data_IF_372773707434
#
_entry.id   IF_372773707434
#
_cell.length_a   1.000
_cell.length_b   1.000
_cell.length_c   1.000
_cell.angle_alpha   90.00
_cell.angle_beta   90.00
_cell.angle_gamma   90.00
#
_symmetry.space_group_name_H-M   'P 1'
#
loop_
_entity.id
_entity.type
_entity.pdbx_description
1 polymer ?
#
# COMPACT_ATOMS: atom_id res chain seq x y z
N UNK A 1 -4.40 -7.22 -13.75
CA UNK A 1 -3.55 -5.84 -13.42
C UNK A 1 -4.03 -4.47 -13.74
N UNK A 2 -4.23 -4.55 -15.07
CA UNK A 2 -4.31 -2.94 -15.35
C UNK A 2 -5.67 -3.01 -15.09
N UNK A 3 -6.79 -3.41 -14.85
CA UNK A 3 -8.05 -3.07 -14.36
C UNK A 3 -8.19 -2.60 -12.80
N UNK A 4 -7.35 -3.37 -12.09
CA UNK A 4 -7.25 -3.55 -10.49
C UNK A 4 -6.69 -1.76 -10.44
N UNK A 5 -5.49 -1.66 -11.40
CA UNK A 5 -5.24 0.21 -11.19
C UNK A 5 -5.99 0.97 -11.64
N UNK A 6 -6.49 0.67 -12.88
CA UNK A 6 -8.01 1.57 -13.30
C UNK A 6 -9.10 2.08 -12.47
N UNK A 7 -9.07 1.05 -12.09
CA UNK A 7 -10.08 0.93 -10.76
C UNK A 7 -9.65 2.26 -9.29
N UNK A 8 -7.98 1.83 -9.03
CA UNK A 8 -7.55 2.38 -7.96
C UNK A 8 -7.62 4.10 -7.84
N UNK A 9 -7.08 4.33 -9.64
CA UNK A 9 -7.63 5.77 -10.21
C UNK A 9 -8.10 6.47 -10.16
N UNK A 10 -9.82 5.80 -10.53
CA UNK A 10 -10.70 6.61 -10.44
C UNK A 10 -11.35 6.63 -8.76
N UNK A 11 -11.22 5.58 -7.68
CA UNK A 11 -11.65 5.80 -6.38
C UNK A 11 -11.00 6.91 -6.18
N UNK A 12 -9.61 6.83 -5.94
CA UNK A 12 -8.97 7.76 -5.46
C UNK A 12 -9.31 9.35 -5.96
N UNK A 13 -9.42 9.81 -6.79
CA UNK A 13 -8.88 11.13 -7.63
C UNK A 13 -7.97 11.61 -7.56
N UNK A 14 -6.95 11.29 -6.81
CA UNK A 14 -5.75 11.60 -7.22
C UNK A 14 -4.72 10.80 -7.41
N UNK A 15 -4.22 10.51 -8.58
CA UNK A 15 -3.08 9.55 -9.30
C UNK A 15 -1.62 9.80 -8.28
N UNK A 16 -1.26 8.40 -8.06
CA UNK A 16 0.64 8.99 -8.02
C UNK A 16 1.25 9.19 -8.72
N UNK A 17 2.37 10.09 -8.47
CA UNK A 17 3.51 10.44 -9.36
C UNK A 17 4.11 8.74 -10.02
N UNK A 18 4.56 7.72 -8.92
CA UNK A 18 5.10 7.04 -9.13
C UNK A 18 4.81 5.67 -8.93
N UNK A 19 4.68 4.61 -9.07
CA UNK A 19 4.17 2.99 -8.14
C UNK A 19 5.76 2.38 -8.52
N UNK A 20 5.67 1.47 -7.57
CA UNK A 20 7.11 1.13 -7.29
C UNK A 20 6.82 -0.86 -7.21
N UNK A 21 7.04 -1.76 -8.10
CA UNK A 21 6.69 -2.93 -8.41
C UNK A 21 7.73 -3.94 -8.10
N UNK A 22 7.75 -4.73 -8.22
CA UNK A 22 8.51 -6.22 -8.62
C UNK A 22 8.47 -6.36 -10.10
N UNK A 23 9.73 -6.94 -10.66
CA UNK A 23 9.54 -7.50 -12.01
C UNK A 23 8.40 -8.22 -12.83
N UNK A 24 7.58 -8.72 -11.82
CA UNK A 24 6.37 -9.93 -11.97
C UNK A 24 6.00 -8.99 -13.73
N UNK A 25 5.42 -9.87 -14.56
CA UNK A 25 4.65 -10.07 -15.95
C UNK A 25 3.26 -9.21 -15.92
N UNK A 26 2.95 -9.33 -14.66
CA UNK A 26 1.61 -8.98 -14.55
C UNK A 26 1.74 -7.44 -14.11
N UNK A 27 2.20 -6.64 -13.89
CA UNK A 27 2.42 -5.48 -14.10
C UNK A 27 3.33 -4.62 -14.98
N UNK A 28 3.95 -5.42 -15.72
CA UNK A 28 4.99 -4.90 -17.08
C UNK A 28 4.49 -5.80 -18.53
N UNK A 29 3.33 -5.63 -18.72
CA UNK A 29 2.99 -5.77 -20.30
C UNK A 29 2.46 -4.74 -21.04
N UNK A 30 2.54 -4.94 -22.15
CA UNK A 30 1.59 -3.37 -22.92
C UNK A 30 0.30 -3.12 -22.30
N UNK A 31 -0.36 -3.77 -21.45
CA UNK A 31 -1.67 -3.31 -20.92
C UNK A 31 -1.53 -2.34 -20.18
N UNK A 32 -0.79 -2.90 -19.10
CA UNK A 32 -0.64 -1.86 -17.65
C UNK A 32 0.25 -0.79 -18.12
N UNK A 33 1.66 -0.95 -19.21
CA UNK A 33 2.11 0.51 -19.74
C UNK A 33 1.44 1.29 -20.65
N UNK A 34 0.30 1.23 -21.41
CA UNK A 34 -0.54 1.75 -21.87
C UNK A 34 -1.47 2.77 -20.92
N UNK A 35 -2.12 1.87 -19.78
CA UNK A 35 -2.17 2.87 -18.73
C UNK A 35 -2.08 3.37 -17.95
N UNK A 36 -0.68 3.20 -17.91
CA UNK A 36 0.40 4.25 -17.04
C UNK A 36 0.81 5.49 -17.83
N UNK A 37 1.13 5.08 -19.00
CA UNK A 37 1.23 6.61 -19.98
C UNK A 37 -0.02 7.24 -19.88
N UNK A 38 -1.03 6.39 -19.87
CA UNK A 38 -2.21 7.67 -20.28
C UNK A 38 -2.61 8.74 -19.19
N UNK A 39 -2.12 7.87 -17.34
CA UNK A 39 -2.29 8.53 -16.78
C UNK A 39 -1.07 9.52 -16.14
N UNK A 40 -0.17 9.26 -16.31
CA UNK A 40 0.94 9.96 -16.48
C UNK A 40 1.48 9.38 -15.37
N UNK A 41 1.62 8.64 -15.15
CA UNK A 41 2.24 7.73 -13.66
C UNK A 41 3.52 7.10 -14.21
N UNK A 42 4.73 7.01 -13.27
CA UNK A 42 5.53 6.19 -13.45
C UNK A 42 5.36 5.22 -13.10
N UNK A 43 5.75 3.93 -13.79
CA UNK A 43 5.88 2.63 -13.09
C UNK A 43 7.74 1.95 -12.98
N UNK A 44 7.84 2.09 -12.00
CA UNK A 44 9.79 0.93 -11.57
C UNK A 44 9.25 0.10 -11.37
N UNK A 45 10.57 -0.50 -11.18
CA UNK A 45 10.72 -1.85 -10.73
C UNK A 45 12.49 -1.81 -10.04
N UNK A 46 12.48 -2.48 -9.10
CA UNK A 46 13.73 -2.01 -7.96
C UNK A 46 14.27 -3.65 -7.97
N UNK A 47 15.66 -3.60 -8.17
CA UNK A 47 16.57 -5.11 -8.35
C UNK A 47 17.00 -5.04 -7.29
N UNK A 48 17.00 -4.58 -6.94
CA UNK A 48 17.90 -4.36 -4.94
C UNK A 48 16.78 -5.44 -3.77
N UNK A 49 17.81 -6.24 -3.44
CA UNK A 49 16.80 -6.84 -1.83
C UNK A 49 16.68 -5.83 -0.97
N UNK A 50 16.39 -4.59 -0.62
CA UNK A 50 15.39 -3.83 -0.48
C UNK A 50 14.21 -3.62 -1.14
N UNK A 51 13.70 -4.32 -1.72
CA UNK A 51 12.70 -4.27 -2.43
C UNK A 51 11.55 -3.90 -1.22
N UNK A 52 10.69 -3.47 -1.72
CA UNK A 52 9.44 -2.62 -0.60
C UNK A 52 8.95 -3.43 0.47
N UNK A 53 10.29 -3.50 1.26
CA UNK A 53 10.74 -3.86 3.13
C UNK A 53 9.03 -3.10 3.90
N UNK A 54 8.84 -2.17 3.78
CA UNK A 54 7.20 -1.08 4.07
C UNK A 54 6.26 -1.99 3.81
N UNK A 55 5.89 -2.25 2.63
CA UNK A 55 4.60 -3.13 1.91
C UNK A 55 4.88 -4.60 2.57
N UNK A 56 5.66 -5.22 2.07
CA UNK A 56 6.35 -6.26 2.90
C UNK A 56 5.51 -6.48 4.45
N UNK A 57 6.24 -5.80 5.24
CA UNK A 57 6.17 -5.55 6.78
C UNK A 57 4.50 -5.48 6.95
N UNK A 58 4.00 -4.17 6.18
CA UNK A 58 2.87 -4.21 6.21
C UNK A 58 1.61 -5.41 5.58
N UNK A 59 1.76 -6.11 4.69
CA UNK A 59 1.43 -7.56 4.64
C UNK A 59 1.41 -8.62 5.20
N UNK A 60 2.48 -8.92 6.17
CA UNK A 60 2.96 -9.42 7.39
C UNK A 60 2.19 -9.41 8.38
N UNK A 61 1.88 -7.79 8.51
CA UNK A 61 1.29 -7.52 9.38
C UNK A 61 -0.60 -7.84 9.57
N UNK A 62 -1.13 -7.40 8.31
CA UNK A 62 -2.32 -7.90 7.63
C UNK A 62 -2.70 -9.49 7.39
N UNK A 63 -2.05 -9.62 7.03
CA UNK A 63 -2.16 -11.12 7.02
C UNK A 63 -2.16 -12.03 8.62
N UNK A 64 -1.42 -11.39 9.33
CA UNK A 64 -1.30 -12.31 10.58
C UNK A 64 -2.26 -11.75 11.84
N UNK A 65 -3.26 -10.61 11.56
CA UNK A 65 -4.33 -10.35 12.27
C UNK A 65 -5.45 -10.94 11.49
N UNK A 66 -5.26 -11.06 9.87
CA UNK A 66 -6.71 -11.79 9.24
C UNK A 66 -6.73 -13.46 9.82
N UNK A 67 -5.67 -14.13 9.85
CA UNK A 67 -5.44 -15.51 10.38
C UNK A 67 -6.14 -15.99 11.39
N UNK A 68 -5.38 -14.77 12.97
CA UNK A 68 -6.13 -14.96 13.96
C UNK A 68 -7.75 -14.74 14.29
N UNK A 69 -7.78 -13.83 13.03
CA UNK A 69 -9.69 -13.59 12.88
C UNK A 69 -10.24 -14.70 12.67
N UNK A 70 -9.68 -15.25 11.10
CA UNK A 70 -10.05 -16.94 10.77
C UNK A 70 -10.12 -17.38 11.76
N UNK A 71 -9.14 -17.92 12.91
CA UNK A 71 -8.98 -19.22 13.98
C UNK A 71 -10.48 -18.90 14.80
N UNK A 72 -10.36 -17.53 14.67
CA UNK A 72 -11.74 -17.16 15.97
C UNK A 72 -12.75 -17.21 15.39
N UNK A 73 -13.30 -17.05 14.18
CA UNK A 73 -14.98 -17.33 13.82
C UNK A 73 -14.96 -18.50 12.83
N UNK A 74 -13.51 -19.22 12.93
CA UNK A 74 -13.94 -20.62 12.16
C UNK A 74 -14.19 -20.49 10.92
N UNK A 75 -13.85 -19.79 9.86
CA UNK A 75 -14.12 -19.20 8.36
C UNK A 75 -13.02 -18.65 7.77
N UNK A 76 -13.18 -18.57 6.41
CA UNK A 76 -11.61 -17.87 5.87
C UNK A 76 -12.25 -16.73 4.98
N UNK A 77 -13.29 -15.80 5.86
CA UNK A 77 -14.02 -14.76 4.87
C UNK A 77 -13.28 -13.66 5.55
N UNK A 78 -12.75 -12.74 4.33
CA UNK A 78 -11.91 -11.44 4.84
C UNK A 78 -12.08 -10.43 4.01
N UNK A 79 -12.99 -10.39 3.52
CA UNK A 79 -13.73 -9.27 2.49
C UNK A 79 -14.86 -8.06 3.11
N UNK A 80 -15.65 -8.94 4.22
CA UNK A 80 -16.27 -7.84 5.21
C UNK A 80 -15.14 -7.19 6.42
N UNK A 81 -14.15 -7.74 6.19
CA UNK A 81 -13.28 -7.01 7.21
C UNK A 81 -12.02 -6.59 7.04
N UNK A 82 -11.71 -6.62 6.11
CA UNK A 82 -10.50 -6.19 5.16
C UNK A 82 -10.29 -4.78 5.93
N UNK A 83 -11.43 -3.61 5.28
CA UNK A 83 -11.36 -2.35 5.74
C UNK A 83 -11.38 -2.13 7.07
N UNK A 84 -11.60 -2.64 8.13
CA UNK A 84 -11.63 -2.73 9.54
C UNK A 84 -10.29 -2.85 9.80
N UNK A 85 -9.30 -3.90 9.13
CA UNK A 85 -8.33 -4.12 9.51
C UNK A 85 -7.04 -2.94 9.06
N UNK A 86 -7.12 -2.46 7.94
CA UNK A 86 -6.89 -1.64 7.39
C UNK A 86 -6.81 0.00 8.13
N UNK A 87 -7.79 0.48 8.39
CA UNK A 87 -8.55 1.60 9.50
C UNK A 87 -7.73 1.40 10.79
N UNK A 88 -8.02 0.40 11.01
CA UNK A 88 -6.77 -0.23 12.44
C UNK A 88 -5.59 0.39 12.46
N UNK A 89 -4.87 -0.63 11.39
CA UNK A 89 -3.63 -0.39 11.30
C UNK A 89 -3.19 0.95 10.89
N UNK A 90 -3.98 2.13 9.92
CA UNK A 90 -3.84 3.48 9.75
C UNK A 90 -4.00 4.18 10.93
N UNK A 91 -4.64 3.52 11.84
CA UNK A 91 -5.16 5.01 13.21
C UNK A 91 -4.06 4.25 14.14
N UNK A 92 -3.23 3.30 14.47
CA UNK A 92 -2.50 2.82 15.59
C UNK A 92 -0.89 3.65 15.20
N UNK A 93 -0.39 4.13 16.02
CA UNK A 93 1.01 4.48 16.18
C UNK A 93 1.97 3.41 15.74
N UNK A 94 2.84 4.05 14.39
CA UNK A 94 3.95 3.31 13.89
C UNK A 94 5.38 3.65 14.55
N UNK A 95 6.01 2.00 14.87
CA UNK A 95 7.59 2.48 15.25
C UNK A 95 8.13 3.20 14.77
N UNK A 96 8.33 3.05 13.04
CA UNK A 96 9.40 3.37 12.06
C UNK A 96 8.67 5.16 12.09
N UNK A 97 7.72 5.46 12.47
CA UNK A 97 7.29 7.08 12.09
C UNK A 97 7.90 7.99 12.99
N UNK A 98 8.17 9.11 13.18
CA UNK A 98 8.65 10.36 13.97
C UNK A 98 7.38 10.48 15.22
N UNK A 99 7.61 11.07 16.17
CA UNK A 99 6.69 10.99 17.46
C UNK A 99 5.84 9.88 17.72
N UNK A 100 6.07 8.84 16.89
CA UNK A 100 5.13 8.01 17.39
C UNK A 100 3.48 7.87 16.12
N UNK A 101 3.49 8.80 15.13
CA UNK A 101 2.20 9.05 14.10
C UNK A 101 2.06 7.66 13.59
N UNK A 102 0.68 7.93 14.09
CA UNK A 102 -0.11 7.02 12.94
C UNK A 102 -0.01 7.38 11.17
N UNK A 103 0.33 6.25 10.64
CA UNK A 103 0.25 6.20 8.81
C UNK A 103 -0.91 7.63 8.23
N UNK A 104 -1.73 7.52 8.97
CA UNK A 104 -2.71 8.69 8.68
C UNK A 104 -2.01 10.05 9.53
N UNK A 105 -1.42 10.58 10.22
CA UNK A 105 -1.16 11.41 10.56
C UNK A 105 -0.31 11.54 9.72
N UNK A 106 0.81 10.53 9.40
CA UNK A 106 2.23 10.59 8.68
C UNK A 106 1.83 11.46 6.94
N UNK A 107 0.91 10.70 6.41
CA UNK A 107 -0.05 11.66 5.30
C UNK A 107 -0.50 12.74 5.18
N UNK A 108 -0.22 13.57 6.12
CA UNK A 108 -1.04 15.23 6.17
C UNK A 108 0.56 16.00 5.84
N UNK A 109 -0.34 16.83 4.87
CA UNK A 109 0.84 17.78 4.29
C UNK A 109 1.65 18.52 5.16
N UNK A 110 0.92 18.31 6.50
CA UNK A 110 1.46 19.47 7.86
C UNK A 110 2.50 18.55 8.26
N UNK A 111 2.67 17.48 8.37
CA UNK A 111 3.78 16.50 9.16
C UNK A 111 4.87 16.21 7.77
N UNK A 112 4.41 16.42 6.40
CA UNK A 112 5.36 15.63 5.45
C UNK A 112 7.26 15.78 5.81
N UNK A 113 7.34 17.55 6.19
CA UNK A 113 8.87 17.66 6.62
C UNK A 113 9.37 16.69 7.88
N UNK A 114 8.47 16.61 8.74
CA UNK A 114 8.72 15.93 10.00
C UNK A 114 9.06 14.78 9.41
N UNK A 115 8.21 14.00 8.55
CA UNK A 115 7.96 12.21 8.40
C UNK A 115 9.94 12.44 7.07
N UNK A 116 9.82 13.49 6.43
CA UNK A 116 11.03 13.27 5.58
C UNK A 116 12.30 13.30 6.60
N UNK A 117 12.44 14.29 7.29
CA UNK A 117 13.47 14.54 8.30
C UNK A 117 14.04 13.22 9.08
N UNK A 118 13.12 12.26 9.29
CA UNK A 118 13.62 10.86 10.25
C UNK A 118 13.20 9.53 9.08
N UNK A 119 13.61 9.84 7.40
CA UNK A 119 14.40 9.04 6.89
C UNK A 119 15.55 8.73 6.86
#
# INVERSE_FOLDING_TARGET
MAKAFQHLFKERGKKPFSIQTDQGNEFFNTNVAQLFKTHNVNLFAVKSQYKAALVERFNRTLKTRMFRYFTHIGKHRWFDVLDKFIDSYNNTPHRSLPLRMTPNEARLPENAYTVWLHQ
#
